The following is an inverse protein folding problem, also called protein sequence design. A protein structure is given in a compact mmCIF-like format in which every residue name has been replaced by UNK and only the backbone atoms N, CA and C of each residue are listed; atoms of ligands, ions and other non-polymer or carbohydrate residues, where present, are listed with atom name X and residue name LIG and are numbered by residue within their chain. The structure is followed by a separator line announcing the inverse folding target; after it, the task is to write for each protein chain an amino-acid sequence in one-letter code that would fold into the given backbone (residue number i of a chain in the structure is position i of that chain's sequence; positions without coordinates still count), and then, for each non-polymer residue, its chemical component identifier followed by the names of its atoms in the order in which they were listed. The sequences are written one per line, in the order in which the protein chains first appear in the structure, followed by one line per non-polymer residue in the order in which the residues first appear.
data_IF_098038169649
#
_entry.id   IF_098038169649
#
_cell.length_a   1.000
_cell.length_b   1.000
_cell.length_c   1.000
_cell.angle_alpha   90.00
_cell.angle_beta   90.00
_cell.angle_gamma   90.00
#
_symmetry.space_group_name_H-M   'P 1'
#
loop_
_entity.id
_entity.type
_entity.pdbx_description
1 polymer ?
#
# COMPACT_ATOMS: atom_id res chain seq x y z
N UNK A 1 37.57 -9.72 6.61
CA UNK A 1 37.39 -8.44 6.30
C UNK A 1 36.43 -9.35 4.97
N UNK A 2 35.36 -9.41 4.84
CA UNK A 2 34.59 -10.10 4.02
C UNK A 2 34.68 -9.55 2.05
N UNK A 3 35.54 -10.30 1.83
CA UNK A 3 35.91 -9.99 0.27
C UNK A 3 34.49 -9.67 -0.78
N UNK A 4 33.83 -8.66 -0.97
CA UNK A 4 32.75 -8.19 -1.76
C UNK A 4 32.95 -9.26 -2.73
N UNK A 5 31.84 -9.59 -2.94
CA UNK A 5 32.10 -10.90 -4.23
C UNK A 5 31.60 -9.90 -5.32
N UNK A 6 31.77 -10.53 -6.80
CA UNK A 6 31.83 -10.39 -7.94
C UNK A 6 29.97 -10.02 -8.07
N UNK A 7 29.04 -11.01 -7.44
CA UNK A 7 27.68 -10.79 -7.66
C UNK A 7 27.36 -9.44 -6.58
N UNK A 8 28.00 -9.02 -6.24
CA UNK A 8 27.27 -7.83 -5.26
C UNK A 8 27.82 -6.54 -5.85
N UNK A 9 28.91 -6.64 -6.60
CA UNK A 9 29.48 -5.67 -7.46
C UNK A 9 28.54 -5.06 -8.76
N UNK A 10 28.27 -6.62 -9.45
CA UNK A 10 27.13 -6.20 -10.18
C UNK A 10 26.19 -5.85 -10.22
N UNK A 11 25.47 -6.31 -8.99
CA UNK A 11 24.20 -5.50 -8.57
C UNK A 11 24.23 -4.11 -7.71
N UNK A 12 25.69 -3.56 -7.67
CA UNK A 12 25.67 -1.90 -7.04
C UNK A 12 25.83 -1.08 -8.70
N UNK A 13 26.05 -1.85 -9.41
CA UNK A 13 26.14 -0.98 -10.85
C UNK A 13 24.95 -0.92 -11.40
N UNK A 14 23.81 -2.04 -11.36
CA UNK A 14 22.76 -2.14 -11.92
C UNK A 14 22.04 -0.86 -10.50
N UNK A 15 22.21 -1.13 -9.61
CA UNK A 15 21.46 0.35 -8.74
C UNK A 15 21.81 1.40 -9.03
N UNK A 16 23.11 1.35 -9.40
CA UNK A 16 23.63 2.79 -9.81
C UNK A 16 23.15 3.23 -11.28
N UNK A 17 22.55 2.35 -12.25
CA UNK A 17 21.79 2.52 -13.51
C UNK A 17 23.37 2.90 -14.17
N UNK A 18 24.64 2.09 -14.05
CA UNK A 18 25.32 2.59 -14.49
C UNK A 18 25.52 0.83 -15.63
N UNK A 19 26.04 1.55 -16.91
CA UNK A 19 25.88 0.62 -17.94
C UNK A 19 27.31 0.06 -18.01
N UNK A 20 27.87 -0.86 -17.05
CA UNK A 20 29.17 -1.32 -17.15
C UNK A 20 28.74 -2.95 -16.59
N UNK A 21 29.29 -4.01 -17.03
CA UNK A 21 29.37 -5.14 -16.23
C UNK A 21 30.77 -5.75 -15.94
N UNK A 22 30.92 -6.74 -15.45
CA UNK A 22 31.90 -7.37 -14.77
C UNK A 22 32.81 -7.62 -15.67
N UNK A 23 32.97 -8.17 -17.21
CA UNK A 23 34.47 -8.24 -18.32
C UNK A 23 34.29 -7.16 -18.65
N UNK A 24 33.82 -5.69 -18.86
CA UNK A 24 34.40 -4.59 -19.40
C UNK A 24 34.91 -3.89 -17.74
N UNK A 25 34.59 -4.10 -16.56
CA UNK A 25 35.02 -3.57 -15.59
C UNK A 25 36.55 -4.82 -15.21
N UNK A 26 37.08 -6.27 -15.55
CA UNK A 26 38.31 -6.73 -15.70
C UNK A 26 39.05 -5.92 -16.77
N UNK A 27 38.49 -5.98 -17.94
CA UNK A 27 38.99 -5.45 -19.00
C UNK A 27 40.02 -4.39 -18.58
N UNK A 28 39.09 -3.26 -18.30
CA UNK A 28 39.86 -2.22 -17.37
C UNK A 28 40.57 -2.10 -16.76
N UNK A 29 40.35 -2.90 -15.35
CA UNK A 29 41.30 -3.40 -14.44
C UNK A 29 42.44 -3.96 -15.20
N UNK A 30 42.87 -4.55 -15.97
CA UNK A 30 43.70 -5.56 -16.62
C UNK A 30 44.58 -4.49 -17.96
N UNK A 31 43.54 -3.56 -18.55
CA UNK A 31 44.34 -2.26 -18.87
C UNK A 31 45.49 -1.31 -18.29
N UNK A 32 44.85 -1.15 -17.31
CA UNK A 32 45.09 -0.16 -16.06
C UNK A 32 46.58 -0.98 -15.14
N UNK A 33 46.62 -1.61 -15.77
CA UNK A 33 47.39 -2.63 -14.29
C UNK A 33 47.17 -2.66 -12.75
N UNK A 34 45.75 -2.59 -12.67
CA UNK A 34 45.23 -2.34 -11.21
C UNK A 34 45.70 -3.44 -10.36
N UNK A 35 46.20 -2.95 -9.14
CA UNK A 35 46.40 -4.13 -7.84
C UNK A 35 45.18 -4.49 -7.32
N UNK A 36 45.25 -5.67 -6.65
CA UNK A 36 44.16 -6.30 -6.17
C UNK A 36 43.74 -5.64 -4.99
N UNK A 37 44.29 -4.67 -4.14
CA UNK A 37 43.88 -3.25 -3.01
C UNK A 37 43.27 -2.70 -3.57
N UNK A 38 43.39 -2.09 -5.16
CA UNK A 38 43.14 -1.11 -5.99
C UNK A 38 41.76 -1.51 -6.35
N UNK A 39 41.52 -2.61 -6.59
CA UNK A 39 39.98 -3.22 -6.93
C UNK A 39 39.15 -3.44 -5.92
N UNK A 40 39.81 -4.08 -4.86
CA UNK A 40 39.11 -3.68 -3.07
C UNK A 40 38.99 -2.98 -3.11
N UNK A 41 39.10 -1.51 -2.89
CA UNK A 41 39.14 -0.16 -2.72
C UNK A 41 38.07 0.44 -3.58
N UNK A 42 38.11 0.42 -5.09
CA UNK A 42 37.08 0.53 -5.91
C UNK A 42 35.23 -0.38 -5.49
N UNK A 43 35.22 -1.03 -5.57
CA UNK A 43 34.07 -2.03 -5.40
C UNK A 43 33.69 -1.81 -3.92
N UNK A 44 34.51 -1.08 -2.86
CA UNK A 44 34.12 -0.84 -1.29
C UNK A 44 33.42 0.26 -1.73
N UNK A 45 33.99 1.42 -2.76
CA UNK A 45 33.19 2.94 -2.84
C UNK A 45 32.06 2.55 -3.97
N UNK A 46 32.17 1.24 -4.66
CA UNK A 46 30.59 1.70 -5.45
C UNK A 46 29.68 1.10 -4.65
N UNK A 47 29.73 0.12 -3.64
CA UNK A 47 28.84 -0.34 -2.54
C UNK A 47 28.23 0.37 -2.02
N UNK A 48 29.19 1.35 -1.30
CA UNK A 48 28.93 2.65 -0.60
C UNK A 48 27.77 3.04 -1.15
N UNK A 49 28.32 3.85 -3.00
CA UNK A 49 27.49 4.48 -3.49
C UNK A 49 25.99 4.02 -3.74
N UNK A 50 26.39 2.74 -4.12
CA UNK A 50 24.92 1.69 -3.96
C UNK A 50 23.77 1.57 -3.16
N UNK A 51 24.71 1.44 -1.86
CA UNK A 51 23.75 1.75 -0.68
C UNK A 51 23.30 2.54 -0.40
N UNK A 52 23.85 4.10 -0.53
CA UNK A 52 23.27 5.65 -0.48
C UNK A 52 22.21 5.31 -1.61
N UNK A 53 22.23 5.20 -2.87
CA UNK A 53 20.81 5.11 -3.70
C UNK A 53 20.20 4.44 -3.78
N UNK A 54 20.22 3.09 -3.27
CA UNK A 54 19.18 2.39 -2.72
C UNK A 54 18.53 3.14 -1.81
N UNK A 55 19.24 3.56 -0.38
CA UNK A 55 18.35 4.12 0.88
C UNK A 55 17.54 5.38 0.03
N UNK A 56 18.24 6.15 -0.56
CA UNK A 56 17.43 7.57 -1.78
C UNK A 56 16.21 7.16 -2.18
N UNK A 57 16.23 6.19 -2.97
CA UNK A 57 14.96 6.12 -3.64
C UNK A 57 14.31 4.87 -2.09
N UNK A 58 14.12 3.97 -1.63
CA UNK A 58 13.66 4.31 -0.38
C UNK A 58 12.82 5.29 0.25
N UNK A 59 13.47 6.54 0.40
CA UNK A 59 13.29 7.45 1.14
C UNK A 59 12.26 8.16 0.24
N UNK A 60 12.22 8.53 -1.23
CA UNK A 60 11.53 9.27 -2.06
C UNK A 60 10.36 8.17 -2.52
N UNK A 61 10.07 6.72 -2.27
CA UNK A 61 9.37 6.00 -2.38
C UNK A 61 8.44 6.29 -1.09
N UNK A 62 9.22 6.70 -0.23
CA UNK A 62 8.12 6.52 1.45
C UNK A 62 7.67 7.67 1.09
N UNK A 63 8.49 8.67 1.04
CA UNK A 63 8.03 9.97 0.58
C UNK A 63 6.70 10.08 -0.08
N UNK A 64 6.85 9.79 -1.16
CA UNK A 64 5.51 9.32 -1.90
C UNK A 64 4.07 8.78 -1.91
N UNK A 65 4.17 7.59 -1.38
CA UNK A 65 3.38 6.40 -1.18
C UNK A 65 1.89 7.14 -0.40
N UNK A 66 2.18 8.62 0.04
CA UNK A 66 0.94 8.50 1.36
C UNK A 66 0.77 7.50 2.51
N UNK A 67 1.58 6.58 2.56
CA UNK A 67 1.44 5.68 3.61
C UNK A 67 1.91 6.57 4.67
N UNK A 68 1.15 6.14 6.25
CA UNK A 68 1.73 6.89 7.49
C UNK A 68 3.15 7.04 8.23
N UNK A 69 4.04 8.21 8.27
CA UNK A 69 5.03 8.28 8.63
C UNK A 69 5.40 8.29 9.78
N UNK A 70 4.22 8.95 11.01
CA UNK A 70 4.92 8.99 11.95
C UNK A 70 4.25 8.11 13.14
N UNK A 71 3.55 7.05 12.60
CA UNK A 71 2.77 6.05 13.63
C UNK A 71 3.18 5.04 12.10
N UNK A 72 4.42 4.67 11.47
CA UNK A 72 4.29 3.14 10.37
C UNK A 72 3.32 1.96 11.10
N UNK A 73 2.46 1.51 10.04
CA UNK A 73 1.75 0.13 10.52
C UNK A 73 2.28 -0.85 9.48
N UNK A 74 3.52 -1.45 10.30
CA UNK A 74 4.59 -2.03 9.74
C UNK A 74 4.17 -3.74 10.17
N UNK A 75 4.45 -4.74 9.94
CA UNK A 75 4.36 -5.92 10.28
C UNK A 75 4.78 -6.22 11.15
N UNK A 76 5.81 -5.63 12.03
CA UNK A 76 6.62 -6.01 13.44
C UNK A 76 5.67 -5.58 14.28
N UNK A 77 4.36 -4.39 13.87
CA UNK A 77 3.94 -4.28 15.03
C UNK A 77 2.50 -4.37 15.39
N UNK A 78 2.39 -5.32 13.89
CA UNK A 78 0.86 -6.32 14.12
C UNK A 78 0.49 -7.12 14.49
N UNK A 79 -0.05 -7.67 15.72
CA UNK A 79 -0.18 -8.53 16.56
C UNK A 79 -0.59 -9.52 15.77
N UNK A 80 -0.15 -10.63 15.60
CA UNK A 80 -1.11 -11.71 15.12
C UNK A 80 -1.32 -12.87 15.95
N UNK A 81 -0.92 -12.47 16.86
CA UNK A 81 -1.39 -13.81 17.83
C UNK A 81 -3.31 -13.36 18.02
N UNK A 82 -3.32 -12.71 18.04
CA UNK A 82 -5.08 -12.24 17.69
C UNK A 82 -5.78 -12.46 16.54
N UNK A 83 -5.15 -13.11 15.73
CA UNK A 83 -5.76 -13.59 14.16
C UNK A 83 -5.71 -15.03 14.47
N UNK A 84 -7.27 -15.56 14.93
CA UNK A 84 -7.05 -17.28 14.59
C UNK A 84 -7.53 -17.74 13.28
N UNK A 85 -7.38 -19.15 13.55
CA UNK A 85 -7.34 -19.92 12.14
C UNK A 85 -6.81 -20.79 11.15
N UNK A 86 -6.82 -21.57 10.35
CA UNK A 86 -5.99 -22.44 9.71
C UNK A 86 -5.22 -21.30 8.89
N UNK A 87 -5.36 -20.44 8.59
CA UNK A 87 -4.84 -20.03 7.29
C UNK A 87 -4.20 -18.48 7.82
N UNK A 88 -3.93 -18.65 9.16
CA UNK A 88 -3.25 -17.27 9.35
C UNK A 88 -1.29 -17.59 9.42
N UNK A 89 -1.23 -18.54 9.29
CA UNK A 89 0.13 -18.70 8.42
C UNK A 89 0.39 -18.06 6.98
N UNK A 90 -0.51 -18.15 6.59
CA UNK A 90 -0.58 -17.22 5.28
C UNK A 90 -0.46 -15.97 5.03
N UNK A 91 -1.13 -15.22 6.30
CA UNK A 91 -1.01 -14.08 6.52
C UNK A 91 0.52 -13.60 6.96
N UNK A 92 1.22 -14.40 7.64
CA UNK A 92 2.51 -14.54 7.84
C UNK A 92 3.56 -14.73 6.76
N UNK A 93 2.85 -15.02 5.84
CA UNK A 93 3.91 -14.62 4.60
C UNK A 93 3.82 -13.22 3.79
N UNK A 94 2.94 -12.63 4.37
CA UNK A 94 2.84 -11.46 3.23
C UNK A 94 4.38 -10.95 3.16
N UNK A 95 5.03 -10.27 4.13
CA UNK A 95 6.31 -9.90 4.04
C UNK A 95 7.40 -10.37 2.81
N UNK A 96 7.00 -11.91 2.88
CA UNK A 96 8.03 -12.06 1.31
C UNK A 96 7.63 -11.58 0.18
N UNK A 97 6.56 -10.77 -0.37
CA UNK A 97 5.89 -10.11 -1.27
C UNK A 97 5.98 -10.86 -2.53
N UNK A 98 5.62 -12.23 -2.16
CA UNK A 98 5.40 -12.90 -3.39
C UNK A 98 4.59 -13.01 -4.14
N UNK A 99 3.43 -12.06 -3.51
CA UNK A 99 2.33 -11.79 -4.02
C UNK A 99 2.37 -10.76 -5.22
N UNK A 100 2.87 -9.82 -5.00
CA UNK A 100 3.30 -8.81 -5.60
C UNK A 100 4.28 -9.24 -7.22
N UNK A 101 5.55 -10.22 -6.49
CA UNK A 101 6.00 -10.81 -7.91
C UNK A 101 5.61 -11.88 -8.98
N UNK A 102 4.19 -12.64 -8.14
CA UNK A 102 3.24 -13.22 -8.63
C UNK A 102 2.11 -12.66 -9.25
N UNK A 103 2.29 -11.23 -9.38
CA UNK A 103 0.90 -10.34 -9.91
C UNK A 103 0.03 -10.79 -9.10
N UNK A 104 -0.28 -11.05 -8.10
CA UNK A 104 -1.89 -11.68 -7.36
C UNK A 104 -1.74 -10.15 -6.76
N UNK A 105 -3.17 -10.14 -6.96
CA UNK A 105 -3.94 -8.88 -5.91
C UNK A 105 -4.34 -9.52 -4.48
N UNK A 106 -4.46 -8.76 -3.64
CA UNK A 106 -4.90 -8.83 -2.44
C UNK A 106 -6.27 -8.46 -1.79
N UNK A 107 -6.89 -8.84 -1.46
CA UNK A 107 -8.24 -8.36 -0.47
C UNK A 107 -8.19 -8.89 1.12
N UNK A 108 -8.13 -7.40 1.71
CA UNK A 108 -8.32 -7.47 3.19
C UNK A 108 -9.75 -7.32 3.61
N UNK A 109 -10.45 -8.29 4.09
CA UNK A 109 -12.54 -8.16 4.00
C UNK A 109 -12.77 -8.30 5.20
N UNK A 110 -14.02 -7.94 5.75
CA UNK A 110 -14.20 -7.94 7.44
C UNK A 110 -14.28 -6.78 8.52
N UNK A 111 -14.89 -6.96 9.48
CA UNK A 111 -15.74 -6.08 10.64
C UNK A 111 -14.61 -4.74 10.46
N UNK A 112 -14.99 -3.50 10.94
CA UNK A 112 -14.08 -2.48 11.46
C UNK A 112 -13.03 -2.60 12.79
N UNK A 113 -12.18 -2.06 12.24
CA UNK A 113 -11.22 -2.25 13.62
C UNK A 113 -10.27 -3.64 13.54
N UNK A 114 -10.44 -4.75 12.77
CA UNK A 114 -10.17 -5.73 12.54
C UNK A 114 -8.43 -5.98 11.92
N UNK A 115 -7.79 -4.81 12.05
CA UNK A 115 -6.36 -4.61 11.35
C UNK A 115 -6.31 -4.64 9.64
N UNK A 116 -7.21 -4.77 9.06
CA UNK A 116 -7.57 -4.63 7.39
C UNK A 116 -6.36 -3.82 6.81
N UNK A 117 -6.31 -2.32 7.30
CA UNK A 117 -5.77 -1.65 6.90
C UNK A 117 -4.16 -1.42 7.26
N UNK A 118 -4.17 -1.53 8.10
CA UNK A 118 -3.12 -2.04 9.11
C UNK A 118 -2.16 -2.90 7.99
N UNK A 119 -2.78 -4.11 7.78
CA UNK A 119 -1.73 -5.28 7.12
C UNK A 119 -1.95 -4.68 5.72
N UNK A 120 -2.18 -3.95 5.06
CA UNK A 120 -2.19 -3.03 3.45
C UNK A 120 -1.59 -2.38 3.66
N UNK A 121 -1.27 -1.33 4.32
CA UNK A 121 -0.15 -0.42 5.01
C UNK A 121 1.41 -1.19 5.25
N UNK A 122 0.73 -2.28 6.19
CA UNK A 122 2.60 -3.01 6.22
C UNK A 122 3.06 -3.40 4.77
N UNK A 123 2.13 -3.62 3.95
CA UNK A 123 2.69 -4.90 3.10
C UNK A 123 2.66 -3.57 2.17
N UNK A 124 2.48 -2.39 1.99
CA UNK A 124 3.15 -1.16 1.17
C UNK A 124 4.06 -0.64 1.32
N UNK A 125 4.69 -0.23 2.79
CA UNK A 125 5.68 -0.46 3.89
C UNK A 125 6.86 -1.14 3.48
N UNK A 126 6.72 -2.85 3.12
CA UNK A 126 7.57 -3.69 3.00
C UNK A 126 8.04 -3.53 1.59
N UNK A 127 6.69 -3.31 0.45
CA UNK A 127 7.28 -2.94 -0.74
C UNK A 127 8.15 -1.95 -1.29
N UNK A 128 8.26 -0.95 -0.43
CA UNK A 128 9.16 0.62 -0.29
C UNK A 128 10.28 0.26 0.48
N UNK A 129 10.51 -0.48 1.34
CA UNK A 129 11.73 -1.10 1.44
C UNK A 129 12.27 -2.09 0.81
N UNK A 130 12.01 -2.66 -0.02
CA UNK A 130 12.42 -3.70 -1.42
C UNK A 130 12.16 -3.07 -2.47
N UNK A 131 12.43 -1.65 -2.49
CA UNK A 131 12.65 -0.41 -3.77
C UNK A 131 11.57 -0.60 -4.75
N UNK A 132 10.34 -0.93 -4.14
CA UNK A 132 9.10 -1.39 -5.10
C UNK A 132 8.14 -0.09 -4.71
N UNK A 133 7.85 0.45 -5.48
CA UNK A 133 6.95 2.27 -5.61
C UNK A 133 5.51 1.58 -5.00
N UNK A 134 5.11 1.82 -3.44
CA UNK A 134 4.39 1.59 -3.01
C UNK A 134 2.77 2.76 -3.12
N UNK A 135 1.60 2.74 -3.63
CA UNK A 135 0.61 4.03 -3.24
C UNK A 135 -0.44 3.65 -2.81
N UNK A 136 -0.82 4.92 -1.50
CA UNK A 136 -1.73 4.32 -0.90
C UNK A 136 -2.98 5.83 -0.90
N UNK A 137 -4.33 5.00 -1.29
CA UNK A 137 -5.55 6.24 -1.45
C UNK A 137 -6.79 5.19 -0.87
N UNK A 138 -7.44 6.13 -0.17
CA UNK A 138 -8.68 5.75 0.13
C UNK A 138 -9.44 5.80 -1.23
N UNK A 139 -10.80 5.22 -1.05
CA UNK A 139 -11.72 4.54 -2.35
C UNK A 139 -12.41 6.36 -2.83
N UNK A 140 -12.75 7.10 -1.46
CA UNK A 140 -13.81 8.31 -1.83
C UNK A 140 -12.67 8.87 -2.36
N UNK A 141 -11.54 9.23 -2.10
CA UNK A 141 -10.04 10.38 -2.80
C UNK A 141 -10.09 9.82 -3.96
N UNK A 142 -9.57 8.36 -4.29
CA UNK A 142 -9.96 7.94 -5.62
C UNK A 142 -10.92 8.57 -6.28
N UNK A 143 -11.75 8.23 -6.35
CA UNK A 143 -13.73 9.05 -6.80
C UNK A 143 -13.19 10.55 -7.15
N UNK A 144 -12.83 11.80 -5.91
CA UNK A 144 -12.71 12.91 -6.08
C UNK A 144 -11.30 13.27 -6.90
N UNK A 145 -10.40 12.31 -6.95
CA UNK A 145 -9.38 12.36 -8.20
C UNK A 145 -9.83 12.05 -9.41
N UNK A 146 -10.64 11.33 -9.47
CA UNK A 146 -11.07 11.12 -11.00
C UNK A 146 -11.63 12.31 -11.48
N UNK A 147 -12.72 12.30 -10.56
CA UNK A 147 -13.72 13.96 -10.61
C UNK A 147 -12.29 15.07 -10.97
N UNK A 148 -11.66 15.10 -10.48
CA UNK A 148 -11.21 16.88 -10.13
C UNK A 148 -9.89 16.14 -12.18
N UNK A 149 -9.51 15.20 -12.56
CA UNK A 149 -8.87 14.97 -13.34
C UNK A 149 -9.80 14.93 -14.67
N UNK A 150 -11.18 14.68 -14.22
CA UNK A 150 -12.11 15.07 -15.63
C UNK A 150 -12.60 15.90 -15.77
N UNK A 151 -12.31 17.30 -15.02
CA UNK A 151 -12.98 18.65 -14.74
C UNK A 151 -11.65 19.43 -15.70
N UNK A 152 -10.74 19.09 -15.50
CA UNK A 152 -9.26 19.73 -15.96
C UNK A 152 -8.54 18.81 -17.28
N UNK A 153 -9.29 17.77 -17.88
CA UNK A 153 -8.55 17.49 -18.86
C UNK A 153 -7.36 16.48 -18.34
N UNK A 154 -7.06 15.89 -17.56
CA UNK A 154 -5.78 15.49 -17.05
C UNK A 154 -5.94 14.04 -16.91
N UNK A 155 -7.02 13.69 -16.95
CA UNK A 155 -7.85 12.10 -16.75
C UNK A 155 -6.02 11.21 -16.94
N UNK A 156 -5.65 11.03 -18.61
CA UNK A 156 -4.07 10.52 -18.53
C UNK A 156 -2.94 10.54 -17.63
N UNK A 157 -2.44 11.76 -17.27
CA UNK A 157 -1.81 12.03 -15.97
C UNK A 157 -2.43 11.36 -15.08
N UNK A 158 -3.39 11.29 -14.56
CA UNK A 158 -4.29 11.07 -13.23
C UNK A 158 -3.87 9.25 -13.13
N UNK A 159 -4.56 8.71 -14.00
CA UNK A 159 -4.17 7.06 -14.74
C UNK A 159 -2.65 6.85 -14.29
N UNK A 160 -2.06 7.33 -15.54
CA UNK A 160 -0.49 7.17 -14.91
C UNK A 160 0.19 7.34 -13.91
N UNK A 161 -0.42 7.97 -12.37
CA UNK A 161 -0.53 8.43 -11.74
C UNK A 161 -0.42 6.90 -10.54
N UNK A 162 -1.53 6.35 -11.35
CA UNK A 162 -2.29 5.17 -10.07
C UNK A 162 -1.77 4.18 -10.92
N UNK A 163 -1.32 3.94 -12.19
CA UNK A 163 -0.76 2.64 -12.93
C UNK A 163 0.67 2.47 -12.76
N UNK A 164 1.67 2.97 -12.81
CA UNK A 164 2.80 3.22 -12.26
C UNK A 164 3.46 2.56 -10.84
N UNK A 165 2.61 2.97 -9.57
CA UNK A 165 3.40 2.02 -8.34
C UNK A 165 3.32 0.40 -8.37
N UNK A 166 4.16 -0.17 -8.28
CA UNK A 166 4.07 -1.42 -8.08
C UNK A 166 2.90 -2.26 -7.25
N UNK A 167 3.11 -1.41 -5.93
CA UNK A 167 2.06 -1.84 -4.93
C UNK A 167 0.94 -0.45 -5.13
N UNK A 168 -0.75 -0.82 -5.62
CA UNK A 168 -1.70 0.04 -5.50
C UNK A 168 -2.36 -0.20 -4.31
N UNK A 169 -2.55 0.59 -3.00
CA UNK A 169 -3.89 0.13 -2.47
C UNK A 169 -4.89 0.94 -1.99
N UNK A 170 -5.85 0.32 -2.04
CA UNK A 170 -6.98 1.12 -1.98
C UNK A 170 -7.52 0.53 -1.07
N UNK A 171 -7.93 1.58 0.34
CA UNK A 171 -9.00 1.62 1.06
C UNK A 171 -10.32 2.05 1.33
N UNK A 172 -11.02 1.03 2.27
CA UNK A 172 -12.18 1.71 2.16
C UNK A 172 -13.02 1.17 0.91
N UNK A 173 -13.15 0.24 -0.05
CA UNK A 173 -13.75 -0.16 -1.25
C UNK A 173 -15.45 -0.49 -0.29
N UNK A 174 -16.18 0.41 -0.90
CA UNK A 174 -18.08 0.04 -1.37
C UNK A 174 -18.02 1.27 0.04
N UNK A 175 -17.28 1.95 -0.08
CA UNK A 175 -18.10 3.59 1.20
C UNK A 175 -18.04 4.18 0.30
N UNK A 176 -18.13 4.26 -0.93
CA UNK A 176 -18.74 5.87 -1.87
C UNK A 176 -19.16 5.26 -3.08
N UNK A 177 -20.05 6.15 -4.01
CA UNK A 177 -20.45 5.69 -5.46
C UNK A 177 -19.43 6.27 -6.14
N UNK A 178 -19.42 5.15 -7.18
CA UNK A 178 -18.94 5.98 -8.47
C UNK A 178 -20.02 6.43 -9.50
N UNK A 179 -20.01 7.52 -10.24
CA UNK A 179 -20.37 8.00 -11.43
C UNK A 179 -19.85 7.29 -12.40
N UNK A 180 -20.86 7.41 -13.45
CA UNK A 180 -20.55 6.15 -14.74
C UNK A 180 -19.08 6.11 -14.96
N UNK A 181 -18.60 7.78 -15.36
CA UNK A 181 -17.35 8.68 -16.15
C UNK A 181 -16.21 8.15 -14.98
N UNK A 182 -16.51 8.05 -13.77
CA UNK A 182 -15.62 7.73 -12.58
C UNK A 182 -15.54 6.22 -12.58
N UNK A 183 -16.47 5.24 -12.60
CA UNK A 183 -16.46 3.57 -12.91
C UNK A 183 -15.54 3.66 -14.12
N UNK A 184 -15.94 3.84 -15.21
CA UNK A 184 -14.65 3.64 -16.55
C UNK A 184 -13.23 3.98 -16.27
N UNK A 185 -12.78 5.32 -15.58
CA UNK A 185 -11.58 5.28 -15.30
C UNK A 185 -11.07 4.77 -14.58
N UNK A 186 -12.36 4.19 -13.29
CA UNK A 186 -11.78 2.46 -12.38
C UNK A 186 -11.53 1.24 -13.41
N UNK A 187 -12.20 1.27 -14.52
CA UNK A 187 -11.77 0.18 -15.10
C UNK A 187 -10.65 0.40 -15.62
N UNK A 188 -10.80 1.57 -16.42
CA UNK A 188 -9.36 1.68 -17.55
C UNK A 188 -8.05 1.35 -16.36
N UNK A 189 -7.80 2.34 -15.50
CA UNK A 189 -6.93 2.34 -14.07
C UNK A 189 -6.60 -0.01 -13.81
N UNK A 190 -7.84 -0.35 -14.07
CA UNK A 190 -7.61 -1.98 -13.41
C UNK A 190 -7.20 -2.57 -14.79
N UNK A 191 -7.53 -2.54 -15.70
CA UNK A 191 -6.91 -3.03 -17.62
C UNK A 191 -6.01 -2.34 -17.42
N UNK A 192 -5.14 -1.70 -17.28
CA UNK A 192 -4.01 -1.16 -17.63
C UNK A 192 -2.44 -1.77 -16.77
N UNK A 193 -3.34 -1.76 -15.21
CA UNK A 193 -2.42 -2.68 -14.41
C UNK A 193 -2.35 -4.30 -14.32
N UNK A 194 -3.58 -4.77 -15.01
CA UNK A 194 -3.33 -6.18 -15.46
C UNK A 194 -2.77 -6.71 -16.77
N UNK A 195 -2.45 -5.31 -17.44
CA UNK A 195 -2.07 -5.87 -18.72
C UNK A 195 -0.28 -5.55 -18.09
N UNK A 196 -0.01 -4.73 -17.07
CA UNK A 196 1.07 -4.22 -17.10
C UNK A 196 2.21 -4.90 -16.56
N UNK A 197 3.64 -4.97 -17.31
CA UNK A 197 5.05 -5.64 -17.33
C UNK A 197 5.69 -5.73 -15.76
N UNK A 198 5.93 -6.80 -15.25
CA UNK A 198 6.71 -6.45 -13.88
C UNK A 198 6.05 -6.58 -12.68
N UNK A 199 6.67 -6.50 -11.56
CA UNK A 199 6.03 -6.73 -10.28
C UNK A 199 5.21 -5.83 -10.01
N UNK A 200 3.73 -6.00 -10.25
CA UNK A 200 2.56 -4.91 -9.58
C UNK A 200 1.38 -5.84 -9.63
N UNK A 201 0.91 -4.98 -8.00
CA UNK A 201 -0.66 -5.87 -7.76
C UNK A 201 -1.51 -4.39 -7.31
N UNK A 202 -2.52 -4.74 -6.68
CA UNK A 202 -3.52 -4.04 -6.27
C UNK A 202 -4.05 -4.77 -5.19
N UNK A 203 -3.87 -3.93 -3.93
CA UNK A 203 -4.37 -4.26 -2.37
C UNK A 203 -5.71 -3.60 -2.21
N UNK A 204 -6.82 -4.52 -1.84
CA UNK A 204 -7.92 -3.93 -1.19
C UNK A 204 -8.28 -3.99 -0.08
N UNK A 205 -8.80 -3.00 0.42
CA UNK A 205 -9.22 -2.94 2.34
C UNK A 205 -11.48 -3.19 2.16
N UNK A 206 -12.30 -3.64 2.73
CA UNK A 206 -13.59 -3.41 2.51
C UNK A 206 -14.10 -4.22 3.78
N UNK A 207 -14.99 -3.14 4.36
CA UNK A 207 -15.82 -4.15 5.11
C UNK A 207 -17.18 -4.95 4.57
N UNK A 208 -16.90 -4.58 2.89
CA UNK A 208 -18.12 -5.45 2.41
C UNK A 208 -17.76 -6.81 2.06
N UNK A 209 -18.59 -7.65 1.48
CA UNK A 209 -18.22 -8.78 0.84
C UNK A 209 -17.70 -8.02 -0.36
N UNK A 210 -16.60 -8.82 -1.32
CA UNK A 210 -16.66 -8.63 -2.67
C UNK A 210 -17.62 -8.45 -3.48
N UNK A 211 -18.52 -9.32 -3.70
CA UNK A 211 -19.82 -9.59 -4.02
C UNK A 211 -20.65 -8.58 -4.18
N UNK A 212 -20.43 -7.77 -2.87
CA UNK A 212 -21.09 -6.05 -2.86
C UNK A 212 -20.62 -5.16 -3.81
N UNK A 213 -19.43 -5.04 -4.23
CA UNK A 213 -18.88 -3.91 -4.34
C UNK A 213 -19.54 -3.21 -5.71
N UNK A 214 -20.05 -3.91 -6.57
CA UNK A 214 -20.71 -3.67 -7.83
C UNK A 214 -21.88 -2.63 -7.44
N UNK A 215 -22.42 -2.51 -6.12
CA UNK A 215 -23.41 -1.64 -5.51
C UNK A 215 -23.21 -0.44 -5.50
N UNK A 216 -21.43 -0.29 -5.40
CA UNK A 216 -21.18 1.23 -5.51
C UNK A 216 -20.73 1.66 -6.44
N UNK A 217 -20.99 1.18 -7.72
CA UNK A 217 -20.31 1.81 -9.01
C UNK A 217 -21.77 1.89 -9.86
N UNK A 218 -21.13 2.70 -10.82
CA UNK A 218 -22.61 3.03 -12.18
C UNK A 218 -22.84 2.12 -12.94
N UNK A 219 -23.93 1.03 -12.95
CA UNK A 219 -24.10 -0.17 -13.65
C UNK A 219 -23.57 0.31 -15.14
N UNK A 220 -22.95 -0.99 -15.58
CA UNK A 220 -22.38 -1.30 -16.67
C UNK A 220 -21.22 -2.34 -17.43
N UNK A 221 -21.78 -3.64 -18.03
CA UNK A 221 -21.14 -4.57 -18.52
C UNK A 221 -19.50 -4.32 -18.08
N UNK A 222 -18.87 -3.25 -18.84
CA UNK A 222 -17.90 -2.92 -18.21
C UNK A 222 -17.24 -3.11 -17.14
N UNK A 223 -18.06 -3.33 -15.96
CA UNK A 223 -17.19 -3.16 -14.34
C UNK A 223 -17.05 -4.25 -14.01
N UNK A 224 -18.53 -5.74 -14.68
CA UNK A 224 -17.82 -6.97 -14.63
C UNK A 224 -16.81 -7.40 -14.88
N UNK A 225 -16.19 -6.64 -16.19
CA UNK A 225 -14.84 -7.34 -16.60
C UNK A 225 -14.00 -6.90 -15.71
N UNK A 226 -14.19 -6.02 -14.95
CA UNK A 226 -12.84 -5.29 -13.93
C UNK A 226 -12.99 -5.91 -13.08
N UNK A 227 -14.12 -6.20 -11.98
CA UNK A 227 -13.92 -7.48 -10.79
C UNK A 227 -13.87 -8.77 -11.56
N UNK A 228 -13.82 -9.03 -11.95
CA UNK A 228 -13.22 -10.30 -12.79
C UNK A 228 -11.82 -10.77 -12.80
N UNK A 229 -11.34 -9.42 -13.73
CA UNK A 229 -9.80 -9.24 -13.75
C UNK A 229 -9.12 -8.83 -12.31
N UNK A 230 -10.03 -8.37 -11.10
CA UNK A 230 -9.67 -8.13 -10.03
C UNK A 230 -8.92 -8.99 -8.86
N UNK A 231 -9.85 -10.26 -9.59
CA UNK A 231 -10.10 -11.53 -8.55
C UNK A 231 -9.71 -12.78 -9.34
N UNK A 232 -9.01 -12.23 -10.35
CA UNK A 232 -9.17 -13.63 -11.67
C UNK A 232 -8.26 -14.69 -10.98
N UNK A 233 -6.89 -14.03 -10.20
CA UNK A 233 -5.61 -14.57 -9.17
C UNK A 233 -6.21 -13.99 -8.03
N UNK A 234 -6.83 -13.20 -7.28
CA UNK A 234 -6.39 -12.89 -6.15
C UNK A 234 -6.41 -13.63 -5.04
N UNK A 235 -5.84 -13.48 -3.58
CA UNK A 235 -6.24 -13.82 -2.52
C UNK A 235 -7.25 -13.02 -1.74
N UNK A 236 -8.24 -13.37 -1.58
CA UNK A 236 -9.01 -13.01 -0.28
C UNK A 236 -8.82 -12.97 0.80
N UNK A 237 -8.87 -12.56 2.13
CA UNK A 237 -8.32 -12.89 3.33
C UNK A 237 -9.55 -12.09 4.01
N UNK A 238 -10.70 -12.91 4.66
CA UNK A 238 -11.70 -12.57 5.63
C UNK A 238 -11.36 -12.96 6.94
N UNK A 239 -10.85 -11.44 7.49
CA UNK A 239 -10.84 -11.34 8.82
C UNK A 239 -12.20 -11.25 9.77
N UNK A 240 -12.08 -12.22 10.21
CA UNK A 240 -13.26 -11.79 11.24
C UNK A 240 -12.69 -11.78 13.11
N UNK A 241 -13.44 -11.36 13.95
CA UNK A 241 -13.36 -11.31 15.08
C UNK A 241 -13.40 -9.86 15.61
N UNK A 242 -13.25 -9.11 16.91
CA UNK A 242 -14.23 -8.23 17.49
C UNK A 242 -12.93 -6.84 16.94
N UNK A 243 -13.32 -5.76 16.93
CA UNK A 243 -12.96 -4.79 16.83
C UNK A 243 -11.42 -3.77 18.02
N UNK A 244 -10.30 -4.08 17.22
CA UNK A 244 -9.18 -3.43 18.28
C UNK A 244 -9.40 -2.19 18.56
N UNK A 245 -9.73 -1.44 18.11
CA UNK A 245 -10.34 -0.28 18.67
C UNK A 245 -11.69 0.08 19.98
N UNK A 246 -10.67 0.77 20.58
CA UNK A 246 -12.20 1.09 22.04
C UNK A 246 -11.44 0.23 23.23
N UNK A 247 -10.31 -0.49 22.98
CA UNK A 247 -10.02 -2.09 24.27
C UNK A 247 -9.13 -0.57 25.36
N UNK A 248 -8.83 0.20 25.08
CA UNK A 248 -8.13 1.30 25.71
C UNK A 248 -9.45 2.93 25.91
N UNK A 249 -10.36 2.12 25.77
CA UNK A 249 -11.64 3.25 25.54
C UNK A 249 -12.23 3.56 27.09
N UNK A 250 -12.02 4.63 28.03
CA UNK A 250 -12.77 5.37 29.20
C UNK A 250 -13.69 5.53 29.28
N UNK A 251 -14.79 5.26 29.38
CA UNK A 251 -16.29 5.97 29.91
C UNK A 251 -16.67 6.45 30.77
N UNK A 252 -16.46 7.76 30.50
CA UNK A 252 -17.45 8.93 31.94
C UNK A 252 -18.59 9.11 31.87
N UNK A 253 -19.43 8.37 32.60
CA UNK A 253 -20.90 8.82 32.71
C UNK A 253 -20.95 10.07 33.11
N UNK A 254 -21.46 10.99 32.90
CA UNK A 254 -22.11 12.31 33.19
C UNK A 254 -23.67 12.51 33.44
N UNK A 255 -23.95 12.61 34.18
CA UNK A 255 -25.81 13.01 34.63
C UNK A 255 -25.80 13.89 34.69
N UNK A 256 -26.67 14.58 33.74
CA UNK A 256 -27.40 16.07 34.26
C UNK A 256 -28.87 15.71 35.50
N UNK A 257 -28.45 16.58 36.46
CA UNK A 257 -29.31 16.64 37.59
C UNK A 257 -30.56 18.06 37.00
N UNK A 258 -32.31 17.41 36.94
CA UNK A 258 -33.04 18.47 36.36
C UNK A 258 -33.03 19.72 37.46
N UNK A 259 -32.66 20.55 36.80
CA UNK A 259 -32.56 22.38 38.40
C UNK A 259 -34.39 22.21 38.05
N UNK A 260 -34.79 21.97 39.85
CA UNK A 260 -36.65 21.66 39.51
C UNK A 260 -36.37 23.70 40.26
N UNK A 261 -36.79 24.44 39.23
CA UNK A 261 -36.75 25.87 39.95
C UNK A 261 -38.38 25.94 40.53
N UNK A 262 -38.12 25.63 41.65
CA UNK A 262 -39.24 26.30 43.00
C UNK A 262 -39.70 27.15 42.86
N UNK A 263 -40.90 27.23 42.12
CA UNK A 263 -42.24 28.46 42.06
C UNK A 263 -42.83 28.23 43.34
N UNK A 264 -42.15 29.04 44.42
CA UNK A 264 -42.94 30.10 45.71
C UNK A 264 -44.04 30.89 45.15
N UNK A 265 -45.48 30.43 44.85
CA UNK A 265 -46.30 31.52 44.86
C UNK A 265 -46.60 31.98 46.35
N UNK A 266 -46.29 32.96 46.99
CA UNK A 266 -47.38 33.38 47.95
C UNK A 266 -48.52 34.04 47.55
N UNK A 267 -49.53 33.42 48.02
CA UNK A 267 -50.27 34.64 47.69
C UNK A 267 -50.65 35.52 49.19
N UNK A 268 -50.93 36.66 49.10
CA UNK A 268 -51.46 37.16 50.03
C UNK A 268 -53.25 37.07 50.53
N UNK A 269 -53.26 36.79 51.62
CA UNK A 269 -54.78 37.45 52.37
C UNK A 269 -54.74 38.63 52.66
N UNK A 270 -56.24 38.35 51.90
CA UNK A 270 -57.26 39.38 52.78
C UNK A 270 -58.42 38.99 52.38
#
# INVERSE_FOLDING_TARGET
MNSLSLYDFENDLKTLHLDLNASEFYELTEYHALTQEQIEAISIIFHFLGEKKKQATIDMYMKTSRLPRKEPKTFDNFDFSVIKGKDVERLKTLPSLSAIQAHKNLAFIGPPGTGKTHLAQAYGYECCHNGMKAYFIKMSELRDRFTKARRSGKEASCLNGLVRPACLIIDEVGHCEFDKENTRLFFDMVDRRYNRQGCNNIIFTSNKNPALWKENFNEDDDLLCALDRIFDDATVFNIRGESYRGKLLERISLTTSKVTTGSSAQTPNN
#
